data_IF_489012488121
#
_entry.id   IF_489012488121
#
_cell.length_a   1.000
_cell.length_b   1.000
_cell.length_c   1.000
_cell.angle_alpha   90.00
_cell.angle_beta   90.00
_cell.angle_gamma   90.00
#
_symmetry.space_group_name_H-M   'P 1'
#
loop_
_entity.id
_entity.type
_entity.pdbx_description
1 polymer ?
#
# COMPACT_ATOMS: atom_id res chain seq x y z
N UNK A 1 -2.10 24.35 5.60
CA UNK A 1 -1.76 24.40 6.77
C UNK A 1 -2.09 25.45 8.17
N UNK A 2 -3.34 25.93 7.44
CA UNK A 2 -3.63 27.30 8.39
C UNK A 2 -4.71 25.90 10.21
N UNK A 3 -4.89 24.97 9.41
CA UNK A 3 -6.11 23.81 9.97
C UNK A 3 -5.52 23.60 11.14
N UNK A 4 -4.07 23.30 11.50
CA UNK A 4 -3.27 22.32 12.39
C UNK A 4 -3.25 22.90 13.88
N UNK A 5 -3.27 24.40 13.88
CA UNK A 5 -3.25 24.92 14.55
C UNK A 5 -4.27 24.85 15.88
N UNK A 6 -5.45 25.17 15.17
CA UNK A 6 -6.92 24.64 16.03
C UNK A 6 -7.14 23.74 16.49
N UNK A 7 -6.56 22.82 16.15
CA UNK A 7 -7.32 21.49 16.53
C UNK A 7 -6.26 21.08 17.40
N UNK A 8 -5.05 21.77 18.28
CA UNK A 8 -3.73 20.74 18.66
C UNK A 8 -4.32 20.70 20.37
N UNK A 9 -5.29 21.32 20.69
CA UNK A 9 -5.85 21.34 22.52
C UNK A 9 -6.83 20.30 22.47
N UNK A 10 -7.76 20.27 21.81
CA UNK A 10 -8.50 19.02 21.43
C UNK A 10 -8.72 17.84 21.89
N UNK A 11 -9.18 16.94 22.63
CA UNK A 11 -8.80 15.03 23.01
C UNK A 11 -9.33 14.56 21.30
N UNK A 12 -9.02 13.44 21.35
CA UNK A 12 -8.95 12.51 19.41
C UNK A 12 -10.64 12.87 19.53
N UNK A 13 -11.52 12.28 20.56
CA UNK A 13 -12.79 12.09 20.16
C UNK A 13 -13.49 13.98 19.79
N UNK A 14 -13.04 15.15 20.28
CA UNK A 14 -13.53 16.54 20.45
C UNK A 14 -12.77 16.27 18.73
N UNK A 15 -11.47 16.28 18.14
CA UNK A 15 -10.86 16.50 17.09
C UNK A 15 -11.90 15.65 16.42
N UNK A 16 -12.17 14.50 16.19
CA UNK A 16 -13.09 14.38 14.69
C UNK A 16 -14.14 14.76 14.74
N UNK A 17 -15.27 15.22 15.70
CA UNK A 17 -16.36 16.11 15.49
C UNK A 17 -15.92 17.53 15.14
N UNK A 18 -15.00 17.85 15.52
CA UNK A 18 -14.37 19.26 15.01
C UNK A 18 -13.93 18.80 13.20
N UNK A 19 -13.47 18.38 12.82
CA UNK A 19 -13.61 17.62 11.85
C UNK A 19 -14.57 17.45 10.54
N UNK A 20 -15.53 17.00 11.29
CA UNK A 20 -16.97 16.47 10.79
C UNK A 20 -17.69 17.87 10.87
N UNK A 21 -17.60 18.79 11.23
CA UNK A 21 -18.83 20.27 11.64
C UNK A 21 -17.90 21.36 10.94
N UNK A 22 -16.92 21.67 12.00
CA UNK A 22 -15.91 22.98 11.43
C UNK A 22 -15.51 23.05 10.58
N UNK A 23 -15.05 22.28 10.05
CA UNK A 23 -14.00 22.62 8.78
C UNK A 23 -15.14 23.31 7.21
N UNK A 24 -16.42 22.63 7.77
CA UNK A 24 -17.28 22.96 6.70
C UNK A 24 -17.21 24.55 6.35
N UNK A 25 -17.47 25.13 7.85
CA UNK A 25 -17.89 26.63 7.68
C UNK A 25 -16.47 27.67 7.88
N UNK A 26 -15.29 26.97 8.39
CA UNK A 26 -14.15 27.47 7.83
C UNK A 26 -13.58 27.70 6.27
N UNK A 27 -14.12 26.96 5.84
CA UNK A 27 -14.06 26.53 4.23
C UNK A 27 -14.72 27.49 3.77
N UNK A 28 -16.03 27.87 4.27
CA UNK A 28 -17.20 28.96 3.38
C UNK A 28 -16.44 30.24 3.50
N UNK A 29 -16.23 30.46 5.31
CA UNK A 29 -15.39 31.93 5.62
C UNK A 29 -14.39 31.83 4.43
N UNK A 30 -13.11 31.10 4.25
CA UNK A 30 -12.07 31.10 3.66
C UNK A 30 -12.29 31.11 2.19
N UNK A 31 -13.43 31.16 1.77
CA UNK A 31 -14.20 30.89 0.17
C UNK A 31 -12.74 29.72 -0.13
N UNK A 32 -12.74 28.90 0.33
CA UNK A 32 -11.99 28.02 -0.85
C UNK A 32 -12.58 27.04 -1.37
N UNK A 33 -11.89 27.13 -2.81
CA UNK A 33 -12.29 26.87 -4.44
C UNK A 33 -12.49 24.92 -4.41
N UNK A 34 -11.48 24.34 -3.62
CA UNK A 34 -11.53 23.19 -3.30
C UNK A 34 -11.01 22.60 -2.10
N UNK A 35 -11.89 21.47 -1.57
CA UNK A 35 -11.27 20.77 -0.38
C UNK A 35 -11.62 19.38 -0.87
N UNK A 36 -9.94 18.83 -0.76
CA UNK A 36 -9.58 16.91 -0.63
C UNK A 36 -9.69 16.45 0.24
N UNK A 37 -10.69 15.43 0.78
CA UNK A 37 -10.07 14.24 2.12
C UNK A 37 -9.73 13.77 1.09
N UNK A 38 -8.85 13.21 2.17
CA UNK A 38 -7.38 12.85 1.57
C UNK A 38 -7.55 11.13 1.89
N UNK A 39 -8.55 10.70 3.14
CA UNK A 39 -9.21 9.22 3.81
C UNK A 39 -10.23 8.66 3.73
N UNK A 40 -11.33 8.80 2.31
CA UNK A 40 -12.00 8.42 2.61
C UNK A 40 -13.50 9.33 3.05
N UNK A 41 -13.06 10.39 3.56
CA UNK A 41 -14.10 11.39 4.51
C UNK A 41 -13.96 12.96 3.87
N UNK A 42 -15.21 13.28 4.34
CA UNK A 42 -15.33 15.01 3.80
C UNK A 42 -16.28 15.26 5.33
N UNK A 43 -15.81 16.76 5.44
CA UNK A 43 -17.00 17.40 6.60
C UNK A 43 -18.39 17.79 6.06
N UNK A 44 -19.06 17.42 6.87
CA UNK A 44 -20.66 17.66 6.81
C UNK A 44 -20.93 18.71 5.95
N UNK A 45 -22.40 19.01 5.06
CA UNK A 45 -22.36 19.86 4.39
C UNK A 45 -21.14 20.97 3.58
N UNK A 46 -19.95 20.74 3.70
CA UNK A 46 -18.89 21.13 2.52
C UNK A 46 -19.07 21.63 1.24
N UNK A 47 -19.76 20.27 0.36
CA UNK A 47 -19.75 20.30 -0.95
C UNK A 47 -21.04 20.98 -1.41
N UNK A 48 -21.71 22.08 -0.17
CA UNK A 48 -22.81 23.19 -0.71
C UNK A 48 -22.16 24.27 -1.17
N UNK A 49 -20.70 24.43 -0.69
CA UNK A 49 -20.05 25.69 -0.76
C UNK A 49 -18.47 25.97 -1.23
N UNK A 50 -18.03 24.40 -1.36
CA UNK A 50 -16.47 24.36 -1.67
C UNK A 50 -16.60 23.18 -2.65
N UNK A 51 -16.46 22.99 -3.82
CA UNK A 51 -16.23 21.58 -4.67
C UNK A 51 -14.88 21.15 -4.30
N UNK A 52 -15.48 19.71 -3.98
CA UNK A 52 -14.98 18.42 -2.79
C UNK A 52 -14.52 17.65 -3.52
N UNK A 53 -13.49 16.82 -3.23
CA UNK A 53 -12.69 15.90 -4.09
C UNK A 53 -12.84 14.38 -2.57
N UNK A 54 -12.74 13.69 -2.76
CA UNK A 54 -12.17 12.51 -2.08
C UNK A 54 -11.62 11.71 -2.54
N UNK A 55 -9.98 11.46 -1.98
CA UNK A 55 -9.19 10.32 -2.26
C UNK A 55 -9.88 8.55 -1.16
N UNK A 56 -10.55 7.74 -1.99
CA UNK A 56 -10.55 6.72 -1.75
C UNK A 56 -9.60 5.26 -1.80
N UNK A 57 -8.86 4.81 -0.56
CA UNK A 57 -6.95 4.27 -0.42
C UNK A 57 -8.18 2.65 -1.08
N UNK A 58 -8.85 2.07 -0.42
CA UNK A 58 -9.56 0.55 -0.82
C UNK A 58 -11.21 0.69 0.04
N UNK A 59 -11.90 -0.31 -0.28
CA UNK A 59 -12.87 -0.73 0.17
C UNK A 59 -12.99 -2.12 1.15
N UNK A 60 -12.04 -2.66 1.45
CA UNK A 60 -11.84 -3.79 1.91
C UNK A 60 -12.18 -4.28 2.96
N UNK A 61 -12.92 -3.64 3.99
CA UNK A 61 -14.45 -3.70 4.65
C UNK A 61 -15.63 -3.83 4.12
N UNK A 62 -16.17 -3.84 2.67
CA UNK A 62 -16.86 -4.28 2.57
C UNK A 62 -16.70 -5.56 1.17
N UNK A 63 -15.74 -5.81 0.86
CA UNK A 63 -15.04 -6.59 -0.21
C UNK A 63 -15.06 -8.07 1.11
N UNK A 64 -14.14 -7.82 1.89
CA UNK A 64 -13.76 -8.73 3.23
C UNK A 64 -14.34 -8.71 4.08
N UNK A 65 -16.22 -8.45 4.20
CA UNK A 65 -16.47 -8.27 5.79
C UNK A 65 -15.74 -8.96 7.04
N UNK A 66 -15.21 -10.20 6.90
CA UNK A 66 -15.17 -11.01 7.58
C UNK A 66 -13.74 -10.50 8.65
N UNK A 67 -12.84 -9.61 7.83
CA UNK A 67 -12.02 -9.16 8.37
C UNK A 67 -11.87 -7.95 9.35
N UNK A 68 -13.74 -7.51 9.38
CA UNK A 68 -13.77 -6.33 10.21
C UNK A 68 -14.91 -6.60 11.34
N UNK A 69 -15.03 -5.82 12.29
CA UNK A 69 -16.51 -5.92 13.22
C UNK A 69 -17.43 -5.51 12.34
N UNK A 70 -18.27 -6.05 13.15
CA UNK A 70 -20.02 -5.16 12.44
C UNK A 70 -19.83 -4.05 12.50
N UNK A 71 -19.89 -3.40 13.65
CA UNK A 71 -20.48 -2.05 14.05
C UNK A 71 -19.09 -1.22 13.28
N UNK A 72 -17.44 -1.36 12.82
CA UNK A 72 -16.45 -0.63 12.41
C UNK A 72 -17.36 -0.82 10.97
N UNK A 73 -17.58 -1.82 10.15
CA UNK A 73 -17.66 -1.85 8.92
C UNK A 73 -19.06 -0.72 8.78
N UNK A 74 -20.15 -0.97 9.67
CA UNK A 74 -21.31 -0.02 9.16
C UNK A 74 -20.61 1.68 9.60
N UNK A 75 -20.16 1.85 10.37
CA UNK A 75 -19.08 3.14 10.63
C UNK A 75 -18.71 3.65 9.19
N UNK A 76 -18.08 2.92 8.78
CA UNK A 76 -17.21 2.94 7.72
C UNK A 76 -17.78 3.19 6.40
N UNK A 77 -19.25 2.49 6.41
CA UNK A 77 -19.79 2.34 5.39
C UNK A 77 -20.63 3.49 5.02
N UNK A 78 -20.91 4.22 6.26
CA UNK A 78 -21.94 5.15 6.24
C UNK A 78 -20.72 6.48 5.96
N UNK A 79 -19.52 6.69 6.45
CA UNK A 79 -18.92 7.75 6.19
C UNK A 79 -18.29 7.65 4.94
N UNK A 80 -17.75 6.71 3.91
CA UNK A 80 -17.45 6.50 2.82
C UNK A 80 -18.54 6.57 1.55
N UNK A 81 -19.76 6.03 1.99
CA UNK A 81 -21.13 6.54 1.28
C UNK A 81 -21.50 7.62 1.04
N UNK A 82 -21.25 8.43 2.66
CA UNK A 82 -21.63 10.17 2.84
C UNK A 82 -20.62 11.09 1.52
N UNK A 83 -19.52 10.36 1.67
CA UNK A 83 -18.31 11.16 1.08
C UNK A 83 -18.18 11.18 -0.73
N UNK A 84 -18.30 9.53 -0.73
CA UNK A 84 -18.46 9.42 -2.49
C UNK A 84 -19.49 10.07 -3.34
N UNK A 85 -21.00 10.11 -2.23
CA UNK A 85 -22.52 10.80 -2.58
C UNK A 85 -22.10 12.03 -3.27
N UNK A 86 -21.61 12.51 -2.04
CA UNK A 86 -21.61 14.26 -2.01
C UNK A 86 -20.46 14.71 -2.69
N UNK A 87 -19.05 14.44 -2.56
CA UNK A 87 -18.17 14.51 -3.64
C UNK A 87 -18.33 15.00 -4.86
N UNK A 88 -17.69 16.10 -5.17
CA UNK A 88 -18.01 16.24 -6.56
C UNK A 88 -17.47 15.47 -7.94
N UNK A 89 -15.97 14.92 -7.08
CA UNK A 89 -15.37 14.06 -7.23
C UNK A 89 -14.26 12.74 -6.65
N UNK A 90 -14.18 11.80 -7.02
CA UNK A 90 -13.85 11.10 -6.63
C UNK A 90 -12.50 10.33 -6.80
N UNK A 91 -11.28 10.25 -6.51
CA UNK A 91 -10.09 9.37 -6.74
C UNK A 91 -9.85 8.33 -6.26
N UNK A 92 -9.65 7.36 -7.11
CA UNK A 92 -9.73 6.00 -6.71
C UNK A 92 -8.04 6.03 -6.74
N UNK A 93 -7.23 4.81 -5.97
CA UNK A 93 -5.85 5.06 -6.04
C UNK A 93 -5.64 3.92 -6.98
N UNK A 94 -6.62 2.94 -7.36
CA UNK A 94 -6.14 1.96 -8.15
C UNK A 94 -7.43 1.38 -9.37
N UNK A 95 -7.17 1.13 -10.44
CA UNK A 95 -8.62 0.63 -11.45
C UNK A 95 -9.23 -0.31 -10.36
N UNK A 96 -9.17 -1.29 -9.56
CA UNK A 96 -9.25 -2.22 -9.04
C UNK A 96 -10.32 -1.69 -7.33
N UNK A 97 -9.78 -0.75 -7.21
CA UNK A 97 -10.41 0.65 -5.89
C UNK A 97 -11.48 1.37 -6.33
N UNK A 98 -11.29 1.69 -7.89
CA UNK A 98 -12.30 1.91 -8.84
C UNK A 98 -13.36 0.97 -9.14
N UNK A 99 -13.37 0.34 -9.65
CA UNK A 99 -14.59 -1.20 -9.46
C UNK A 99 -15.17 -1.21 -8.34
N UNK A 100 -14.67 -0.99 -7.16
CA UNK A 100 -14.98 -1.32 -5.66
C UNK A 100 -15.77 -0.56 -5.34
N UNK A 101 -15.70 0.49 -5.75
CA UNK A 101 -16.78 1.75 -5.35
C UNK A 101 -17.79 1.98 -6.45
N UNK A 102 -17.25 2.09 -7.82
CA UNK A 102 -18.94 1.40 -8.82
C UNK A 102 -20.14 0.47 -8.08
N UNK A 103 -19.60 -0.87 -7.50
CA UNK A 103 -19.59 -2.31 -6.99
C UNK A 103 -20.68 -1.50 -5.64
N UNK A 104 -19.87 -1.36 -5.00
CA UNK A 104 -19.92 -1.14 -3.79
C UNK A 104 -20.84 -0.07 -3.20
N UNK A 105 -20.25 0.91 -3.69
CA UNK A 105 -21.19 2.37 -2.85
C UNK A 105 -21.86 2.91 -4.49
N UNK A 106 -21.98 2.24 -5.54
CA UNK A 106 -23.26 2.80 -6.55
C UNK A 106 -22.83 3.75 -6.66
N UNK A 107 -21.44 4.31 -7.24
CA UNK A 107 -20.85 5.58 -7.92
C UNK A 107 -20.66 5.23 -9.49
N UNK A 108 -21.42 6.15 -10.39
CA UNK A 108 -20.79 6.27 -11.20
C UNK A 108 -19.87 6.06 -12.23
N UNK A 109 -19.24 5.80 -13.02
CA UNK A 109 -17.57 5.58 -13.28
C UNK A 109 -17.35 7.00 -13.63
N UNK A 110 -18.23 7.56 -14.28
CA UNK A 110 -17.36 9.00 -15.07
C UNK A 110 -17.26 9.71 -13.54
N UNK A 111 -17.50 9.79 -12.11
CA UNK A 111 -17.31 10.45 -11.25
C UNK A 111 -16.10 10.26 -10.42
N UNK A 112 -15.56 9.28 -11.39
CA UNK A 112 -14.32 8.60 -10.55
C UNK A 112 -12.91 8.62 -11.27
N UNK A 113 -11.53 9.31 -10.98
CA UNK A 113 -10.31 9.00 -11.93
C UNK A 113 -9.37 8.20 -11.00
N UNK A 114 -8.54 7.42 -11.95
CA UNK A 114 -7.73 6.55 -11.03
C UNK A 114 -6.11 7.56 -10.65
N UNK A 115 -5.97 7.57 -9.90
CA UNK A 115 -4.62 8.63 -9.27
C UNK A 115 -3.90 7.58 -8.55
N UNK A 116 -2.72 7.11 -9.17
CA UNK A 116 -1.89 6.00 -8.16
C UNK A 116 -0.89 7.12 -7.79
N UNK A 117 -0.71 5.96 -6.47
CA UNK A 117 0.44 6.83 -5.47
C UNK A 117 1.98 6.69 -5.42
N UNK A 118 2.53 7.04 -5.46
CA UNK A 118 4.07 7.18 -5.07
C UNK A 118 4.50 6.11 -3.97
N UNK A 119 5.87 6.04 -4.17
CA UNK A 119 6.54 6.00 -2.72
C UNK A 119 7.09 7.02 -2.12
N UNK A 120 7.85 6.96 -0.78
CA UNK A 120 8.69 7.56 0.03
C UNK A 120 9.97 7.97 -1.04
N UNK A 121 10.33 8.74 -1.01
CA UNK A 121 11.85 9.58 -1.95
C UNK A 121 13.09 8.53 -1.26
N UNK A 122 12.75 7.86 -0.22
CA UNK A 122 14.19 7.51 0.40
C UNK A 122 14.22 6.13 -0.68
N UNK A 123 13.39 5.06 -1.46
CA UNK A 123 13.14 4.29 -2.24
C UNK A 123 13.56 4.82 -3.97
N UNK A 124 13.76 6.09 -4.24
CA UNK A 124 13.99 6.61 -5.42
C UNK A 124 15.72 7.24 -5.73
N UNK A 125 16.26 6.50 -5.02
CA UNK A 125 17.47 6.96 -4.53
C UNK A 125 18.83 5.89 -4.51
N UNK A 126 19.61 5.78 -4.51
CA UNK A 126 20.70 4.58 -4.62
C UNK A 126 21.47 5.07 -3.52
N UNK A 127 21.88 4.06 -2.64
CA UNK A 127 22.72 3.82 -1.59
C UNK A 127 24.24 4.01 -1.67
N UNK A 128 25.22 4.47 -1.34
CA UNK A 128 26.21 3.92 -1.37
C UNK A 128 27.19 2.69 -0.41
N UNK A 129 27.96 2.15 -1.04
CA UNK A 129 28.48 0.99 -0.17
C UNK A 129 28.72 0.56 1.10
N UNK A 130 29.21 2.24 1.74
CA UNK A 130 29.42 2.03 3.12
C UNK A 130 28.21 2.21 3.61
N UNK A 131 27.02 2.80 3.49
CA UNK A 131 25.43 3.09 4.15
C UNK A 131 25.23 1.30 3.91
N UNK A 132 25.32 0.72 3.09
CA UNK A 132 24.48 -0.69 2.48
C UNK A 132 25.51 -1.29 3.80
N UNK A 133 26.62 -1.25 3.80
CA UNK A 133 27.27 -2.44 4.80
C UNK A 133 26.37 -2.03 6.20
N UNK A 134 26.97 -0.68 6.42
CA UNK A 134 26.33 -0.31 8.00
C UNK A 134 25.14 -0.74 7.81
N UNK A 135 24.26 -0.60 7.59
CA UNK A 135 22.82 -1.53 7.63
C UNK A 135 23.06 -2.73 7.62
N UNK A 136 23.71 -3.25 6.65
CA UNK A 136 23.72 -4.53 6.71
C UNK A 136 24.29 -5.39 8.17
N UNK A 137 25.68 -4.97 8.89
CA UNK A 137 26.02 -4.83 9.72
C UNK A 137 25.57 -4.66 11.11
N UNK A 138 24.13 -3.56 11.46
CA UNK A 138 23.18 -3.19 11.88
C UNK A 138 22.56 -3.94 12.25
N UNK A 139 21.51 -5.09 11.05
CA UNK A 139 20.42 -5.62 11.16
C UNK A 139 21.31 -7.22 10.96
N UNK A 140 22.62 -7.42 11.15
CA UNK A 140 23.21 -8.57 10.62
C UNK A 140 22.56 -9.48 9.46
N UNK A 141 22.36 -8.75 8.19
CA UNK A 141 21.75 -9.13 7.38
C UNK A 141 22.80 -10.65 6.26
N UNK A 142 21.82 -11.14 5.97
CA UNK A 142 22.62 -12.51 5.04
C UNK A 142 23.39 -11.42 3.74
N UNK A 143 23.98 -12.31 3.13
CA UNK A 143 24.36 -12.10 2.04
C UNK A 143 23.04 -12.30 0.55
N UNK A 144 22.31 -13.26 1.19
CA UNK A 144 20.91 -13.56 0.24
C UNK A 144 19.95 -13.88 0.96
N UNK A 145 19.04 -12.91 0.91
CA UNK A 145 17.46 -12.90 1.37
C UNK A 145 16.58 -13.16 0.77
N UNK A 146 15.14 -13.25 0.98
CA UNK A 146 13.76 -12.79 1.00
C UNK A 146 13.62 -11.72 1.79
N UNK A 147 12.90 -10.70 1.42
CA UNK A 147 12.54 -9.42 1.87
C UNK A 147 11.00 -9.81 1.90
N UNK A 148 9.62 -9.61 2.70
CA UNK A 148 8.56 -9.06 2.79
C UNK A 148 8.29 -7.99 3.29
N UNK A 149 7.10 -6.91 3.67
CA UNK A 149 7.20 -5.70 4.45
C UNK A 149 5.84 -5.26 4.24
N UNK A 150 5.28 -5.36 5.91
CA UNK A 150 4.14 -4.49 5.94
C UNK A 150 3.59 -5.33 7.00
N UNK A 151 2.07 -5.11 8.13
CA UNK A 151 1.75 -5.71 9.23
C UNK A 151 1.77 -7.33 8.86
N UNK A 152 1.99 -8.25 9.90
CA UNK A 152 2.07 -9.47 9.44
C UNK A 152 1.03 -10.01 10.31
N UNK A 153 -0.25 -10.24 9.11
CA UNK A 153 -1.63 -10.19 9.36
C UNK A 153 -2.19 -11.27 8.59
N UNK A 154 -3.18 -12.49 8.49
CA UNK A 154 -3.50 -13.07 7.88
C UNK A 154 -3.74 -12.74 6.80
N UNK A 155 -4.16 -11.42 6.19
CA UNK A 155 -4.31 -10.87 4.68
C UNK A 155 -3.14 -10.80 3.57
N UNK A 156 -2.09 -10.21 4.40
CA UNK A 156 -0.46 -10.21 4.04
C UNK A 156 -0.04 -11.67 3.79
N UNK A 157 -0.33 -12.52 4.06
CA UNK A 157 -0.51 -13.84 3.78
C UNK A 157 1.72 -14.43 4.06
N UNK A 158 1.94 -14.09 4.67
CA UNK A 158 3.46 -14.44 5.43
C UNK A 158 3.69 -15.55 5.22
N UNK A 159 2.63 -16.24 6.20
CA UNK A 159 3.07 -17.78 6.89
C UNK A 159 3.54 -18.68 5.39
N UNK A 160 2.73 -18.48 3.99
CA UNK A 160 2.68 -19.20 3.17
C UNK A 160 4.20 -19.04 2.21
N UNK A 161 5.22 -17.71 2.28
CA UNK A 161 6.20 -17.45 2.36
C UNK A 161 7.24 -18.60 3.07
N UNK A 162 7.26 -18.55 4.18
CA UNK A 162 7.62 -19.05 5.63
C UNK A 162 7.47 -20.69 4.83
N UNK A 163 6.28 -21.26 4.80
CA UNK A 163 6.20 -22.30 4.26
C UNK A 163 6.74 -22.61 3.07
N UNK A 164 7.17 -21.74 2.04
CA UNK A 164 7.81 -21.82 0.88
C UNK A 164 9.21 -22.46 1.14
N UNK A 165 9.85 -21.73 1.86
CA UNK A 165 11.02 -21.86 2.30
C UNK A 165 11.71 -22.87 3.17
N UNK A 166 10.65 -23.69 3.52
CA UNK A 166 11.21 -24.29 4.15
C UNK A 166 12.52 -25.33 4.08
N UNK A 167 12.28 -25.66 2.98
CA UNK A 167 13.27 -26.83 2.46
C UNK A 167 14.60 -26.19 1.52
N UNK A 168 14.37 -24.60 1.42
CA UNK A 168 15.26 -23.65 0.74
C UNK A 168 16.39 -23.11 1.56
N UNK A 169 17.47 -23.27 1.28
CA UNK A 169 18.39 -22.54 2.14
C UNK A 169 18.89 -20.87 1.76
N UNK A 170 17.72 -20.27 2.34
CA UNK A 170 17.40 -19.11 2.32
C UNK A 170 16.95 -18.64 3.72
N UNK A 171 17.16 -16.93 3.95
CA UNK A 171 16.65 -16.53 4.80
C UNK A 171 15.21 -15.66 4.71
N UNK A 172 14.48 -15.50 5.42
CA UNK A 172 12.87 -14.62 5.16
C UNK A 172 13.17 -13.73 6.26
N UNK A 173 13.55 -11.88 6.01
CA UNK A 173 13.61 -11.11 6.62
C UNK A 173 11.77 -10.40 6.45
N UNK A 174 11.13 -10.61 7.68
CA UNK A 174 10.05 -9.56 7.81
C UNK A 174 10.37 -8.60 8.59
N UNK A 175 9.14 -7.32 8.04
CA UNK A 175 9.20 -5.84 8.54
C UNK A 175 7.98 -5.84 8.71
N UNK A 176 8.10 -5.54 10.03
CA UNK A 176 6.45 -5.01 9.82
C UNK A 176 5.68 -5.33 11.49
N UNK A 177 4.79 -4.82 11.69
CA UNK A 177 3.79 -5.13 13.20
C UNK A 177 3.57 -6.16 13.42
N UNK A 178 3.88 -6.79 14.36
CA UNK A 178 3.11 -8.66 14.94
C UNK A 178 2.20 -8.18 14.97
N UNK A 179 1.08 -9.10 14.76
CA UNK A 179 -0.22 -9.51 15.48
C UNK A 179 -0.46 -10.56 15.75
N UNK A 180 -1.66 -11.06 16.26
CA UNK A 180 -1.63 -12.45 16.53
C UNK A 180 -1.75 -13.30 15.93
N UNK A 181 -1.79 -13.18 14.39
CA UNK A 181 -1.19 -13.85 13.31
C UNK A 181 0.13 -14.62 13.54
N UNK A 182 0.81 -13.64 14.12
CA UNK A 182 2.50 -14.23 14.08
C UNK A 182 2.58 -15.78 14.56
N UNK A 183 1.75 -15.29 15.77
CA UNK A 183 1.60 -16.71 16.75
C UNK A 183 1.66 -18.37 15.37
N UNK A 184 1.07 -18.03 14.65
CA UNK A 184 0.59 -19.04 13.61
C UNK A 184 2.09 -19.48 12.33
N UNK A 185 3.10 -18.01 13.00
CA UNK A 185 4.26 -18.66 11.99
C UNK A 185 5.21 -19.14 12.71
N UNK A 186 5.01 -18.59 14.19
CA UNK A 186 6.35 -19.24 14.97
C UNK A 186 5.85 -20.24 15.28
N UNK A 187 4.70 -21.01 15.79
CA UNK A 187 4.33 -22.62 16.04
C UNK A 187 4.68 -23.43 14.19
N UNK A 188 4.61 -23.05 13.13
CA UNK A 188 4.73 -23.32 11.96
C UNK A 188 6.96 -23.88 12.08
N UNK A 189 7.42 -22.50 12.93
CA UNK A 189 8.79 -22.54 12.26
C UNK A 189 9.60 -23.62 13.41
N UNK A 190 8.87 -23.93 14.53
CA UNK A 190 9.31 -24.70 15.83
C UNK A 190 9.20 -25.91 15.34
N UNK A 191 7.89 -26.50 14.93
CA UNK A 191 7.08 -27.23 14.31
C UNK A 191 8.20 -28.05 13.47
N UNK A 192 8.61 -27.62 12.63
CA UNK A 192 9.73 -27.68 11.48
C UNK A 192 10.96 -27.69 11.53
N UNK A 193 11.36 -27.01 12.50
CA UNK A 193 12.91 -26.59 13.04
C UNK A 193 13.54 -25.60 12.52
N UNK A 194 12.59 -24.59 11.96
CA UNK A 194 13.55 -23.51 10.62
C UNK A 194 13.44 -22.20 11.38
N UNK A 195 13.60 -22.11 12.77
CA UNK A 195 13.36 -20.57 13.39
C UNK A 195 14.59 -20.14 13.14
N UNK A 196 15.54 -20.33 12.48
CA UNK A 196 16.97 -19.32 12.06
C UNK A 196 16.73 -19.05 10.63
N UNK A 197 15.62 -19.79 10.45
CA UNK A 197 15.44 -18.96 8.66
C UNK A 197 13.97 -17.89 8.39
N UNK A 198 13.65 -17.70 9.48
CA UNK A 198 12.94 -16.05 9.63
C UNK A 198 13.29 -15.27 10.59
N UNK A 199 13.76 -14.09 10.21
CA UNK A 199 13.73 -12.88 11.02
C UNK A 199 12.68 -11.75 10.81
N UNK A 200 12.37 -11.09 12.03
CA UNK A 200 11.45 -10.29 12.03
C UNK A 200 12.47 -9.01 12.52
N UNK A 201 12.42 -8.04 11.56
CA UNK A 201 13.34 -6.58 12.02
C UNK A 201 12.24 -5.48 12.72
N UNK A 202 12.51 -4.83 14.12
CA UNK A 202 11.96 -3.70 14.26
C UNK A 202 12.95 -2.47 14.20
N UNK A 203 12.53 -1.12 14.73
CA UNK A 203 13.00 0.03 15.00
C UNK A 203 13.77 0.62 13.35
N UNK A 204 13.14 -0.33 12.35
CA UNK A 204 14.00 0.55 10.96
C UNK A 204 13.31 1.84 10.46
N UNK A 205 14.33 2.65 10.65
CA UNK A 205 13.87 3.77 9.84
C UNK A 205 13.69 3.73 7.91
N UNK A 206 12.66 5.31 7.51
CA UNK A 206 12.70 5.08 6.46
C UNK A 206 13.46 4.43 5.34
N UNK A 207 14.93 5.41 5.49
CA UNK A 207 16.27 5.12 4.96
C UNK A 207 16.98 3.86 4.81
N UNK A 208 16.80 3.31 6.04
CA UNK A 208 17.30 1.75 6.25
C UNK A 208 16.41 1.03 5.62
N UNK A 209 15.26 0.82 5.73
CA UNK A 209 14.23 0.47 5.05
C UNK A 209 14.37 0.26 3.16
N UNK A 210 14.44 1.16 3.22
CA UNK A 210 15.12 1.23 1.32
C UNK A 210 16.10 0.45 1.15
N UNK A 211 17.50 0.83 2.18
CA UNK A 211 18.73 0.31 1.74
C UNK A 211 18.22 -1.65 2.38
N UNK A 212 17.39 -1.60 3.15
CA UNK A 212 17.47 -3.34 3.13
C UNK A 212 16.98 -3.86 2.15
N UNK A 213 15.50 -3.15 1.20
CA UNK A 213 15.37 -3.49 -0.20
C UNK A 213 16.29 -3.69 -1.22
N UNK A 214 17.08 -2.86 -1.33
CA UNK A 214 18.61 -2.85 -2.11
C UNK A 214 19.50 -3.77 -1.85
N UNK A 215 19.23 -4.39 -0.50
CA UNK A 215 20.12 -5.39 -0.37
C UNK A 215 19.56 -6.58 -0.16
N UNK A 216 17.84 -6.52 -0.80
CA UNK A 216 17.67 -8.28 -1.00
C UNK A 216 17.15 -8.77 -2.09
N UNK A 217 17.70 -10.00 -1.88
CA UNK A 217 17.57 -10.81 -3.79
C UNK A 217 16.46 -10.86 -4.15
N UNK A 218 15.26 -10.88 -3.93
CA UNK A 218 13.51 -11.10 -3.87
C UNK A 218 12.62 -10.34 -2.85
N UNK A 219 11.57 -9.61 -3.43
CA UNK A 219 10.43 -8.87 -2.91
C UNK A 219 9.56 -9.87 -3.10
N UNK A 220 9.04 -10.66 -1.72
CA UNK A 220 8.04 -11.56 -1.91
C UNK A 220 7.19 -11.22 -1.15
N UNK A 221 5.50 -10.78 -2.11
CA UNK A 221 4.42 -9.56 -1.49
C UNK A 221 2.97 -10.83 -1.81
N UNK A 222 2.78 -11.84 -1.29
CA UNK A 222 1.58 -12.61 -1.48
C UNK A 222 0.17 -12.61 -1.03
N UNK A 223 0.00 -11.32 -1.00
CA UNK A 223 -1.05 -10.49 0.03
C UNK A 223 -2.17 -11.00 -1.16
N UNK A 224 -3.69 -11.53 -0.24
CA UNK A 224 -5.22 -11.72 -0.50
C UNK A 224 -5.45 -10.68 -1.70
N UNK A 225 -5.22 -9.58 -1.35
CA UNK A 225 -5.70 -8.19 -1.55
C UNK A 225 -5.49 -6.77 -1.15
N UNK A 226 -5.21 -6.31 -2.13
CA UNK A 226 -4.66 -4.42 -1.64
C UNK A 226 -5.30 -3.49 -1.84
N UNK A 227 -5.72 -2.32 -1.66
CA UNK A 227 -5.93 -1.16 -2.17
C UNK A 227 -4.90 -0.73 -3.37
N UNK A 228 -3.60 -0.67 -3.39
CA UNK A 228 -2.59 -0.90 -4.15
C UNK A 228 -0.93 -1.28 -4.42
N UNK A 229 -0.49 -1.19 -3.57
CA UNK A 229 0.37 -2.53 -3.28
C UNK A 229 1.74 -1.27 -3.36
N UNK A 230 1.82 -0.25 -2.66
CA UNK A 230 2.95 0.53 -2.15
C UNK A 230 4.17 -0.31 -1.79
N UNK A 231 4.35 -1.27 -1.37
CA UNK A 231 5.60 -2.18 -0.88
C UNK A 231 6.02 -2.85 -2.82
N UNK A 232 5.87 -2.75 -3.46
CA UNK A 232 5.50 -3.51 -5.24
C UNK A 232 6.49 -2.60 -5.02
N UNK A 233 5.83 -0.93 -5.22
CA UNK A 233 6.37 -0.30 -6.28
C UNK A 233 7.71 0.21 -5.83
N UNK A 234 8.27 0.07 -3.68
CA UNK A 234 9.28 0.47 -3.29
C UNK A 234 10.71 -0.65 -3.56
N UNK A 235 9.85 -1.53 -4.02
CA UNK A 235 10.90 -2.90 -4.45
C UNK A 235 11.42 -2.55 -5.79
N UNK A 236 9.75 -2.05 -7.04
CA UNK A 236 10.99 -1.89 -8.18
C UNK A 236 11.45 -0.83 -7.96
N UNK A 237 11.09 0.39 -7.59
CA UNK A 237 12.53 1.51 -7.52
C UNK A 237 13.49 1.04 -6.81
N UNK A 238 13.45 0.19 -5.97
CA UNK A 238 14.60 -0.58 -5.11
C UNK A 238 15.91 -1.59 -6.52
N UNK A 239 15.38 -1.81 -7.81
CA UNK A 239 15.85 -2.43 -8.68
C UNK A 239 16.08 -4.06 -8.15
N UNK A 240 14.58 -4.80 -7.22
CA UNK A 240 14.46 -6.05 -6.77
C UNK A 240 13.35 -6.63 -7.58
N UNK A 241 13.47 -8.00 -7.85
CA UNK A 241 12.93 -8.72 -8.62
C UNK A 241 11.82 -8.88 -7.62
N UNK A 242 10.40 -8.97 -8.41
CA UNK A 242 9.04 -9.01 -7.14
C UNK A 242 8.07 -10.26 -7.75
N UNK A 243 8.10 -11.13 -6.33
CA UNK A 243 7.18 -12.26 -6.17
C UNK A 243 5.50 -11.83 -5.35
N UNK A 244 4.43 -11.95 -6.39
CA UNK A 244 3.32 -10.91 -6.31
C UNK A 244 2.40 -11.83 -6.13
N UNK A 245 0.83 -11.49 -5.85
CA UNK A 245 -0.30 -12.26 -6.06
C UNK A 245 -0.94 -11.46 -7.39
N UNK A 246 -1.39 -12.67 -7.93
CA UNK A 246 -2.52 -12.45 -9.14
C UNK A 246 -3.75 -11.53 -8.93
N UNK A 247 -4.53 -10.98 -9.66
CA UNK A 247 -5.00 -10.29 -9.30
C UNK A 247 -5.28 -8.86 -8.01
N UNK A 248 -6.65 -8.18 -7.90
CA UNK A 248 -6.27 -7.07 -7.22
C UNK A 248 -6.10 -5.70 -8.11
N UNK A 249 -5.13 -5.04 -7.20
CA UNK A 249 -4.28 -3.90 -7.86
C UNK A 249 -2.65 -4.33 -8.02
N UNK A 250 -2.70 -5.39 -8.13
CA UNK A 250 -1.18 -6.26 -7.69
C UNK A 250 -0.47 -5.98 -9.38
N UNK A 251 -1.42 -6.43 -10.30
CA UNK A 251 -0.63 -6.08 -11.45
C UNK A 251 -0.72 -4.51 -11.87
N UNK A 252 -0.92 -3.58 -11.36
CA UNK A 252 -1.26 -2.52 -11.84
C UNK A 252 -0.12 -1.74 -11.23
N UNK A 253 0.50 -2.21 -9.61
CA UNK A 253 1.84 -2.23 -9.40
C UNK A 253 3.03 -2.57 -9.34
N UNK A 254 2.73 -3.55 -9.78
CA UNK A 254 4.11 -4.60 -10.19
C UNK A 254 4.38 -4.63 -11.60
N UNK A 255 3.54 -4.05 -12.79
CA UNK A 255 3.87 -4.44 -13.58
C UNK A 255 3.85 -5.55 -14.85
N UNK A 256 4.42 -6.44 -15.58
CA UNK A 256 4.56 -7.61 -16.48
C UNK A 256 6.11 -8.41 -15.58
N UNK A 257 7.04 -7.28 -15.30
CA UNK A 257 7.85 -7.76 -15.04
C UNK A 257 8.15 -8.31 -13.47
N UNK A 258 6.81 -8.62 -12.92
CA UNK A 258 6.74 -9.15 -11.56
C UNK A 258 6.09 -10.62 -11.78
N UNK A 259 6.56 -11.43 -11.31
CA UNK A 259 6.14 -13.06 -11.10
C UNK A 259 4.81 -12.78 -10.10
N UNK A 260 3.26 -13.07 -10.62
CA UNK A 260 2.07 -13.30 -9.81
C UNK A 260 1.64 -14.80 -9.46
N UNK A 261 1.52 -14.75 -8.31
CA UNK A 261 0.88 -16.16 -8.05
C UNK A 261 -0.50 -16.25 -7.34
N UNK A 262 -1.23 -17.66 -7.43
CA UNK A 262 -2.45 -17.59 -6.84
C UNK A 262 -2.39 -17.87 -5.52
N UNK A 263 -2.69 -16.93 -4.59
CA UNK A 263 -2.81 -16.24 -3.17
C UNK A 263 -3.84 -17.12 -2.61
N UNK A 264 -4.35 -18.23 -2.79
CA UNK A 264 -5.53 -19.16 -2.49
C UNK A 264 -5.48 -20.42 -2.73
N UNK A 265 -4.38 -20.72 -3.64
CA UNK A 265 -4.12 -22.27 -4.15
C UNK A 265 -3.24 -22.09 -4.55
N UNK A 266 -2.72 -23.29 -3.60
CA UNK A 266 -1.01 -23.66 -3.37
C UNK A 266 -0.33 -22.38 -3.20
N UNK A 267 -0.25 -21.75 -2.54
CA UNK A 267 0.09 -20.44 -3.04
C UNK A 267 2.11 -20.70 -2.41
N UNK A 268 2.24 -21.33 -1.24
CA UNK A 268 3.85 -21.72 -0.85
C UNK A 268 3.96 -22.74 -1.65
N UNK A 269 3.96 -23.12 -2.74
CA UNK A 269 4.12 -24.58 -3.76
C UNK A 269 4.83 -23.47 -4.77
N UNK A 270 3.48 -22.28 -5.25
CA UNK A 270 3.95 -21.65 -5.95
C UNK A 270 4.98 -20.75 -5.70
N UNK A 271 5.06 -20.18 -4.04
CA UNK A 271 5.69 -19.10 -4.34
C UNK A 271 7.27 -19.66 -4.42
N UNK A 272 7.26 -21.50 -3.70
CA UNK A 272 8.66 -21.93 -3.82
C UNK A 272 9.44 -22.09 -5.15
N UNK A 273 8.81 -22.53 -6.22
CA UNK A 273 8.71 -22.77 -7.30
C UNK A 273 9.55 -21.51 -7.69
N UNK A 274 9.06 -20.50 -7.57
CA UNK A 274 9.27 -18.89 -8.19
C UNK A 274 11.14 -18.47 -7.19
N UNK A 275 11.05 -18.47 -6.18
CA UNK A 275 11.84 -18.25 -5.64
C UNK A 275 13.42 -19.21 -5.63
N UNK A 276 13.14 -20.63 -5.89
CA UNK A 276 14.62 -21.41 -6.64
C UNK A 276 14.86 -20.99 -8.04
N UNK A 277 13.52 -20.96 -8.88
CA UNK A 277 13.96 -20.40 -10.40
C UNK A 277 15.15 -19.05 -10.38
N UNK A 278 14.24 -18.01 -9.00
CA UNK A 278 14.91 -16.95 -9.21
C UNK A 278 16.03 -16.90 -8.25
N UNK A 279 16.82 -17.47 -7.63
CA UNK A 279 17.86 -18.05 -6.90
C UNK A 279 18.86 -18.87 -7.90
N UNK A 280 18.58 -19.66 -8.67
CA UNK A 280 19.49 -20.43 -9.88
C UNK A 280 19.61 -19.33 -10.88
N UNK A 281 18.75 -18.39 -10.90
CA UNK A 281 18.97 -17.46 -11.91
C UNK A 281 19.07 -16.15 -12.42
N UNK A 282 20.55 -15.20 -12.13
CA UNK A 282 20.91 -14.14 -10.96
C UNK A 282 20.25 -13.08 -12.94
N UNK A 283 20.66 -13.65 -14.38
CA UNK A 283 20.60 -13.04 -15.52
C UNK A 283 18.57 -12.64 -15.56
N UNK A 284 18.16 -13.81 -14.87
CA UNK A 284 16.51 -13.54 -15.01
C UNK A 284 16.08 -12.36 -14.13
N UNK A 285 16.73 -12.48 -12.74
CA UNK A 285 16.89 -11.45 -11.90
C UNK A 285 17.11 -10.04 -12.11
N UNK A 286 18.22 -9.85 -12.54
CA UNK A 286 18.53 -8.62 -13.43
C UNK A 286 17.57 -8.10 -14.49
N UNK A 287 17.53 -9.28 -15.19
CA UNK A 287 16.21 -8.42 -16.09
C UNK A 287 14.94 -7.92 -15.72
N UNK A 288 14.30 -8.85 -14.37
CA UNK A 288 13.59 -8.03 -14.19
C UNK A 288 13.66 -6.64 -13.34
N UNK A 289 14.86 -6.89 -12.50
CA UNK A 289 15.08 -5.93 -12.06
C UNK A 289 14.83 -4.37 -12.76
N UNK A 290 15.49 -4.44 -13.52
CA UNK A 290 15.44 -3.16 -14.64
C UNK A 290 14.47 -3.19 -15.39
N UNK A 291 13.74 -3.94 -15.73
CA UNK A 291 12.42 -4.04 -16.72
C UNK A 291 11.09 -3.29 -15.71
N UNK A 292 11.12 -3.78 -14.14
CA UNK A 292 10.73 -2.91 -12.58
C UNK A 292 10.83 -1.77 -12.68
N UNK A 293 11.81 -1.60 -12.75
CA UNK A 293 12.47 -0.07 -12.50
C UNK A 293 11.76 0.84 -13.66
N UNK A 294 12.26 0.17 -14.45
CA UNK A 294 11.44 1.37 -15.85
C UNK A 294 9.76 1.69 -15.75
N UNK A 295 9.25 0.47 -15.37
CA UNK A 295 8.05 0.26 -14.79
C UNK A 295 7.62 1.60 -13.94
N UNK A 296 8.48 1.14 -12.88
CA UNK A 296 8.33 2.13 -11.76
C UNK A 296 8.21 3.52 -12.24
N UNK A 297 8.82 4.32 -13.02
CA UNK A 297 9.06 5.29 -13.28
C UNK A 297 7.82 6.26 -13.53
N UNK A 298 6.43 5.15 -13.77
CA UNK A 298 5.18 6.08 -13.82
C UNK A 298 4.41 6.36 -12.50
N UNK A 299 5.45 5.85 -11.75
CA UNK A 299 4.61 6.58 -10.25
C UNK A 299 5.99 7.30 -9.61
N UNK A 300 6.89 8.20 -9.77
CA UNK A 300 7.28 9.21 -10.02
C UNK A 300 6.20 10.45 -9.05
N UNK A 301 6.84 11.14 -8.24
CA UNK A 301 6.28 11.82 -8.00
C UNK A 301 5.52 13.23 -8.81
N UNK A 302 6.36 13.56 -9.51
CA UNK A 302 5.99 14.21 -10.86
C UNK A 302 4.52 13.88 -11.65
N UNK A 303 4.69 12.36 -12.32
CA UNK A 303 3.39 11.69 -12.31
C UNK A 303 2.73 12.02 -11.80
N UNK A 304 2.50 11.53 -10.89
CA UNK A 304 1.67 11.61 -9.41
C UNK A 304 0.77 13.03 -9.98
N UNK A 305 1.62 13.78 -9.16
CA UNK A 305 1.48 15.15 -9.26
C UNK A 305 0.12 16.37 -10.39
N UNK A 306 0.94 15.41 -11.55
CA UNK A 306 0.02 16.00 -13.00
C UNK A 306 -1.17 15.28 -13.17
N UNK A 307 -0.80 13.93 -12.88
CA UNK A 307 -2.30 13.68 -12.94
C UNK A 307 -3.53 13.96 -11.82
N UNK A 308 -3.06 14.59 -10.49
CA UNK A 308 -3.82 15.11 -9.34
C UNK A 308 -3.89 16.15 -10.16
N UNK A 309 -3.01 17.07 -10.38
CA UNK A 309 -3.67 18.42 -10.90
C UNK A 309 -4.65 18.69 -11.97
N UNK A 310 -4.72 17.58 -12.97
CA UNK A 310 -5.44 16.99 -13.80
C UNK A 310 -7.32 17.24 -13.34
N UNK A 311 -7.10 16.41 -12.20
CA UNK A 311 -8.37 15.90 -11.70
C UNK A 311 -8.83 17.44 -11.12
N UNK A 312 -8.21 18.37 -10.47
CA UNK A 312 -8.33 19.32 -9.62
C UNK A 312 -8.59 20.41 -11.03
N UNK A 313 -8.01 20.78 -11.81
CA UNK A 313 -8.40 21.29 -13.23
C UNK A 313 -10.03 21.07 -13.70
N UNK A 314 -10.02 19.60 -14.04
CA UNK A 314 -11.32 19.48 -14.29
C UNK A 314 -12.63 19.65 -13.44
N UNK A 315 -11.96 19.55 -11.99
CA UNK A 315 -13.84 19.64 -10.85
C UNK A 315 -13.58 21.05 -10.71
N UNK A 316 -12.60 22.18 -11.19
CA UNK A 316 -12.74 23.56 -11.23
C UNK A 316 -13.20 23.88 -12.46
N UNK A 317 -13.11 23.48 -13.19
CA UNK A 317 -13.60 23.52 -15.14
C UNK A 317 -15.09 23.07 -15.00
N UNK A 318 -16.05 22.40 -14.36
CA UNK A 318 -17.21 21.72 -14.47
C UNK A 318 -17.76 22.88 -13.50
N UNK A 319 -18.78 23.61 -14.27
CA UNK A 319 -19.99 24.53 -14.08
C UNK A 319 -20.50 23.70 -12.98
N UNK A 320 -21.40 24.01 -12.13
CA UNK A 320 -22.30 23.44 -11.18
C UNK A 320 -23.73 23.53 -11.87
N UNK A 321 -23.96 22.37 -12.70
CA UNK A 321 -25.34 21.94 -13.57
C UNK A 321 -26.50 21.90 -12.51
#
# INVERSE_FOLDING_TARGET
FIFKDLSCQLNKKLKALWRLFSISSLAKQQRLDIYHGLSGEIPIGIHKHTKTIVTIHDLIFLRFPQWYSFFDRKIHKAKFSYAAKKSHHIIAISEQTKQDIVQYLKIPAHKISVVYQGCHKAFKQTYTEQEKKEVKQKFQLPDQFILNVGAIEERKNALEIVKAIKNIDTTLILIGKKTKYYQKIEEFCRENHIEHKVRVLSGVSMEELAVIYQLSTIFCYPSVFEGFGIPIIEALFSKVPVISSQGSCFQEAGGESSIYINPNKNAAQQIQINIEKLLENPKMREEMSEKGYIFAQKFTDDNVFDHLQKVYKQVLEKEDK
#
